data_IF_541122378781
#
_entry.id   IF_541122378781
#
_cell.length_a   1.000
_cell.length_b   1.000
_cell.length_c   1.000
_cell.angle_alpha   90.00
_cell.angle_beta   90.00
_cell.angle_gamma   90.00
#
_symmetry.space_group_name_H-M   'P 1'
#
loop_
_entity.id
_entity.type
_entity.pdbx_description
1 polymer ?
#
# COMPACT_ATOMS: atom_id res chain seq x y z
N UNK A 1 6.31 -1.68 27.39
CA UNK A 1 6.17 -0.16 28.01
C UNK A 1 4.88 -0.10 28.04
N UNK A 2 4.33 0.62 29.65
CA UNK A 2 3.07 0.96 29.60
C UNK A 2 2.77 2.17 28.93
N UNK A 3 1.12 1.86 28.71
CA UNK A 3 0.09 2.58 28.23
C UNK A 3 0.36 4.31 28.65
N UNK A 4 0.60 4.85 29.73
CA UNK A 4 0.67 6.00 30.10
C UNK A 4 1.88 6.80 30.10
N UNK A 5 3.01 6.06 29.99
CA UNK A 5 4.34 6.80 29.60
C UNK A 5 4.67 6.98 28.46
N UNK A 6 3.40 6.81 27.00
CA UNK A 6 3.88 7.44 26.31
C UNK A 6 3.00 8.81 25.86
N UNK A 7 1.68 9.03 26.47
CA UNK A 7 1.12 10.49 26.52
C UNK A 7 1.65 11.48 27.12
N UNK A 8 2.53 11.25 28.05
CA UNK A 8 2.92 11.93 28.67
C UNK A 8 4.50 12.91 27.90
N UNK A 9 5.09 12.19 27.23
CA UNK A 9 6.13 12.38 25.91
C UNK A 9 5.96 13.31 24.86
N UNK A 10 4.85 13.52 24.28
CA UNK A 10 4.21 13.92 23.41
C UNK A 10 3.71 15.35 23.86
N UNK A 11 3.61 16.11 25.17
CA UNK A 11 3.07 17.49 25.33
C UNK A 11 4.22 18.40 25.85
N UNK A 12 5.34 17.95 25.40
CA UNK A 12 6.17 18.77 25.93
C UNK A 12 7.58 19.59 24.58
N UNK A 13 6.82 20.26 23.37
CA UNK A 13 7.53 20.94 22.64
C UNK A 13 6.47 21.77 21.57
N UNK A 14 5.82 22.63 22.83
CA UNK A 14 5.38 24.25 21.86
C UNK A 14 5.17 24.97 22.66
N UNK A 15 6.20 26.29 22.60
CA UNK A 15 6.09 27.52 22.02
C UNK A 15 7.63 28.21 22.58
N UNK A 16 7.99 28.50 21.31
CA UNK A 16 8.78 29.95 21.36
C UNK A 16 8.18 30.66 20.67
N UNK A 17 7.66 31.93 20.52
CA UNK A 17 7.32 32.92 19.54
C UNK A 17 8.31 33.61 19.33
N UNK A 18 8.20 34.16 18.03
CA UNK A 18 7.74 35.84 17.66
C UNK A 18 10.02 36.23 17.16
N UNK A 19 10.00 36.52 16.26
CA UNK A 19 10.19 38.23 15.15
C UNK A 19 9.86 37.84 13.74
N UNK A 20 9.36 39.11 12.99
CA UNK A 20 9.39 39.44 11.26
C UNK A 20 11.04 40.04 11.47
N UNK A 21 11.39 39.81 10.19
CA UNK A 21 12.45 40.65 9.25
C UNK A 21 11.83 39.81 7.88
N UNK A 22 11.24 40.83 7.17
CA UNK A 22 11.28 40.82 5.40
C UNK A 22 12.64 40.76 4.98
N UNK A 23 12.69 40.66 4.00
CA UNK A 23 12.89 41.09 2.91
C UNK A 23 14.19 39.94 2.03
N UNK A 24 13.10 39.55 0.81
CA UNK A 24 14.43 38.81 -0.21
C UNK A 24 13.90 37.21 -0.39
N UNK A 25 13.29 37.25 -1.57
CA UNK A 25 13.31 36.10 -2.32
C UNK A 25 14.30 35.07 -2.58
N UNK A 26 14.45 34.58 -1.77
CA UNK A 26 15.17 33.09 -1.87
C UNK A 26 13.77 31.68 -2.24
N UNK A 27 13.88 31.71 -4.00
CA UNK A 27 13.36 30.98 -4.33
C UNK A 27 14.59 29.19 -3.85
N UNK A 28 13.52 28.49 -2.88
CA UNK A 28 14.33 27.40 -2.62
C UNK A 28 14.38 26.73 -3.53
N UNK A 29 15.65 26.90 -4.11
CA UNK A 29 16.45 25.53 -5.06
C UNK A 29 16.01 24.14 -4.16
N UNK A 30 15.18 23.69 -4.21
CA UNK A 30 14.83 22.46 -3.34
C UNK A 30 16.05 21.68 -4.35
N UNK A 31 16.99 21.29 -3.74
CA UNK A 31 17.97 20.28 -4.72
C UNK A 31 16.97 18.87 -5.05
N UNK A 32 17.06 18.71 -6.35
CA UNK A 32 15.97 17.57 -7.09
C UNK A 32 17.06 16.14 -6.58
N UNK A 33 16.75 15.65 -5.85
CA UNK A 33 17.19 14.50 -5.15
C UNK A 33 17.42 13.39 -5.81
N UNK A 34 18.10 12.97 -6.77
CA UNK A 34 18.44 12.16 -8.11
C UNK A 34 17.17 10.82 -8.26
N UNK A 35 17.14 10.63 -6.84
CA UNK A 35 15.73 9.94 -7.08
C UNK A 35 14.14 10.34 -6.71
N UNK A 36 13.94 11.56 -7.58
CA UNK A 36 13.07 12.63 -7.94
C UNK A 36 12.57 12.28 -9.25
N UNK A 37 13.58 11.18 -10.29
CA UNK A 37 13.87 11.09 -11.42
C UNK A 37 12.33 10.20 -12.28
N UNK A 38 11.77 9.93 -11.78
CA UNK A 38 10.34 8.89 -11.88
C UNK A 38 9.44 8.77 -10.95
N UNK A 39 8.17 9.32 -11.40
CA UNK A 39 6.77 9.03 -10.54
C UNK A 39 6.75 7.83 -10.47
N UNK A 40 6.98 6.76 -11.61
CA UNK A 40 6.28 5.51 -11.81
C UNK A 40 7.43 4.92 -12.40
N UNK A 41 7.84 3.25 -12.07
CA UNK A 41 8.39 2.30 -12.78
C UNK A 41 8.01 1.23 -12.75
N UNK A 42 7.83 0.57 -14.03
CA UNK A 42 7.02 -0.72 -14.69
C UNK A 42 8.15 -1.68 -14.83
N UNK A 43 8.33 -2.63 -14.66
CA UNK A 43 9.03 -3.70 -14.56
C UNK A 43 8.67 -4.83 -15.25
N UNK A 44 8.90 -5.70 -16.46
CA UNK A 44 8.16 -7.02 -17.07
C UNK A 44 9.34 -8.05 -17.16
N UNK A 45 8.90 -9.40 -16.98
CA UNK A 45 9.77 -10.84 -17.74
C UNK A 45 10.34 -11.36 -16.81
N UNK A 46 10.58 -10.48 -15.57
CA UNK A 46 11.40 -11.36 -14.60
C UNK A 46 10.62 -12.32 -13.38
N UNK A 47 11.14 -12.93 -12.60
CA UNK A 47 10.39 -13.32 -11.00
C UNK A 47 10.14 -12.16 -10.39
N UNK A 48 9.02 -12.26 -9.86
CA UNK A 48 8.81 -11.27 -8.80
C UNK A 48 9.86 -10.18 -7.87
N UNK A 49 10.84 -11.08 -7.14
CA UNK A 49 12.31 -10.30 -6.71
C UNK A 49 12.97 -9.70 -7.16
N UNK A 50 13.33 -10.16 -8.42
CA UNK A 50 14.24 -9.44 -9.25
C UNK A 50 13.64 -8.28 -10.20
N UNK A 51 12.59 -8.40 -10.40
CA UNK A 51 11.55 -7.15 -10.38
C UNK A 51 12.09 -6.05 -9.97
N UNK A 52 11.84 -6.32 -8.71
CA UNK A 52 11.66 -5.51 -7.53
C UNK A 52 12.90 -5.10 -6.94
N UNK A 53 13.83 -5.53 -7.06
CA UNK A 53 15.57 -5.34 -7.27
C UNK A 53 15.78 -4.52 -7.89
N UNK A 54 15.22 -4.45 -9.47
CA UNK A 54 15.45 -3.59 -10.33
C UNK A 54 14.85 -2.39 -10.41
N UNK A 55 13.45 -2.32 -9.90
CA UNK A 55 12.44 -1.59 -9.55
C UNK A 55 12.23 -0.53 -9.16
N UNK A 56 13.11 -1.20 -7.54
CA UNK A 56 13.28 -0.25 -6.59
C UNK A 56 15.00 0.60 -6.70
N UNK A 57 15.68 0.17 -7.29
CA UNK A 57 17.01 0.65 -7.73
C UNK A 57 16.79 1.79 -8.98
N UNK A 58 16.06 2.05 -9.32
CA UNK A 58 15.52 3.13 -10.12
C UNK A 58 15.20 3.97 -9.60
N UNK A 59 13.99 3.57 -8.04
CA UNK A 59 14.04 5.01 -7.67
C UNK A 59 14.88 5.60 -6.51
N UNK A 60 15.80 4.95 -6.49
CA UNK A 60 17.09 5.69 -5.66
C UNK A 60 17.13 4.12 -4.38
N UNK A 61 16.70 3.26 -4.38
CA UNK A 61 17.19 2.34 -3.64
C UNK A 61 15.74 2.36 -2.42
N UNK A 62 15.63 0.93 -1.77
CA UNK A 62 14.75 1.11 -0.41
C UNK A 62 14.97 1.99 0.56
N UNK A 63 16.47 2.48 0.52
CA UNK A 63 16.98 3.41 1.30
C UNK A 63 16.22 4.94 1.55
N UNK A 64 16.08 5.44 0.03
CA UNK A 64 15.46 6.76 0.24
C UNK A 64 13.82 6.49 0.74
N UNK A 65 13.41 5.32 1.53
CA UNK A 65 11.83 5.19 1.89
C UNK A 65 12.13 5.27 3.73
N UNK A 66 13.22 4.24 3.05
CA UNK A 66 13.31 3.52 4.83
C UNK A 66 14.69 3.93 5.41
N UNK A 67 15.08 4.37 6.83
CA UNK A 67 15.88 4.50 7.36
C UNK A 67 16.53 3.68 8.24
N UNK A 68 17.53 3.54 8.54
CA UNK A 68 18.25 2.71 10.26
C UNK A 68 17.72 3.29 11.23
N UNK A 69 16.77 2.27 11.60
CA UNK A 69 16.24 2.45 13.50
C UNK A 69 14.62 2.89 12.81
N UNK A 70 14.08 3.22 11.91
CA UNK A 70 12.55 2.68 11.70
C UNK A 70 12.25 1.28 11.94
N UNK A 71 10.53 1.96 12.70
CA UNK A 71 9.86 0.63 12.32
C UNK A 71 8.98 0.65 10.77
N UNK A 72 8.95 -0.45 10.15
CA UNK A 72 8.30 -0.45 8.86
C UNK A 72 7.29 -1.48 8.76
N UNK A 73 6.05 -0.97 8.35
CA UNK A 73 4.92 -2.06 7.73
C UNK A 73 4.86 -1.89 6.99
N UNK A 74 4.75 -3.76 6.23
CA UNK A 74 4.69 -3.72 5.07
C UNK A 74 3.21 -4.85 4.80
N UNK A 75 2.33 -4.12 4.00
CA UNK A 75 0.88 -4.07 4.41
C UNK A 75 0.69 -5.47 2.52
N UNK A 76 0.78 -6.64 2.83
CA UNK A 76 0.27 -7.33 1.12
C UNK A 76 -1.07 -7.32 1.44
N UNK A 77 -2.05 -8.31 0.48
CA UNK A 77 -3.20 -8.26 0.26
C UNK A 77 -3.04 -9.96 0.60
N UNK A 78 -3.70 -10.39 2.08
CA UNK A 78 -4.03 -11.45 2.72
C UNK A 78 -5.46 -11.95 3.02
N UNK A 79 -6.20 -11.48 1.94
CA UNK A 79 -7.85 -11.49 2.02
C UNK A 79 -8.38 -12.96 1.73
N UNK A 80 -7.70 -13.96 1.55
CA UNK A 80 -8.36 -15.33 0.90
C UNK A 80 -7.61 -16.51 1.44
N UNK A 81 -7.96 -17.27 1.87
CA UNK A 81 -8.07 -18.49 1.99
C UNK A 81 -7.78 -19.72 1.00
N UNK A 82 -6.67 -19.37 0.17
CA UNK A 82 -6.23 -19.70 -1.11
C UNK A 82 -4.58 -19.80 -1.17
N UNK A 83 -4.16 -20.28 -2.01
CA UNK A 83 -2.96 -21.00 -2.40
C UNK A 83 -2.67 -19.45 -3.47
N UNK A 84 -1.19 -19.92 -3.66
CA UNK A 84 -0.59 -18.24 -4.38
C UNK A 84 -0.73 -18.34 -5.67
N UNK A 85 -1.07 -19.72 -6.19
CA UNK A 85 -1.35 -19.99 -7.82
C UNK A 85 -2.63 -19.33 -8.24
N UNK A 86 -3.50 -19.10 -7.04
CA UNK A 86 -5.04 -18.16 -7.67
C UNK A 86 -4.79 -16.78 -7.46
N UNK A 87 -3.47 -16.77 -7.15
CA UNK A 87 -3.34 -14.89 -7.82
C UNK A 87 -4.69 -13.82 -6.65
N UNK A 88 -5.05 -14.64 -5.16
CA UNK A 88 -6.17 -13.74 -5.01
C UNK A 88 -5.75 -12.50 -3.53
N UNK A 89 -4.19 -13.09 -3.52
CA UNK A 89 -3.36 -12.60 -2.32
C UNK A 89 -1.99 -12.20 -3.38
N UNK A 90 -1.14 -11.21 -2.49
CA UNK A 90 0.37 -10.72 -2.66
C UNK A 90 0.90 -12.11 -2.96
N UNK A 91 2.01 -12.16 -3.81
CA UNK A 91 2.93 -13.04 -4.11
C UNK A 91 3.99 -12.72 -2.89
N UNK A 92 4.05 -14.14 -2.45
CA UNK A 92 4.99 -14.32 -1.25
C UNK A 92 6.35 -13.82 -1.61
N UNK A 93 6.88 -14.50 -2.54
CA UNK A 93 8.50 -13.44 -2.91
C UNK A 93 8.33 -12.69 -2.67
N UNK A 94 7.28 -11.60 -3.52
CA UNK A 94 7.43 -10.20 -3.68
C UNK A 94 7.68 -9.64 -2.16
N UNK A 95 6.86 -10.51 -1.24
CA UNK A 95 6.62 -9.62 0.27
C UNK A 95 8.21 -10.29 1.18
N UNK A 96 8.65 -11.24 0.88
CA UNK A 96 10.00 -11.57 1.19
C UNK A 96 10.93 -10.64 0.99
N UNK A 97 11.35 -10.16 -0.51
CA UNK A 97 12.25 -9.82 -1.20
C UNK A 97 11.83 -8.10 -0.47
N UNK A 98 11.15 -7.44 -0.70
CA UNK A 98 10.95 -5.78 0.33
C UNK A 98 11.10 -6.40 1.49
N UNK A 99 10.54 -7.19 2.21
CA UNK A 99 11.08 -7.63 3.80
C UNK A 99 12.38 -7.23 4.02
N UNK A 100 13.38 -7.99 2.96
CA UNK A 100 14.94 -8.32 3.00
C UNK A 100 15.79 -7.14 2.68
N UNK A 101 14.92 -6.18 1.87
CA UNK A 101 15.46 -4.52 1.40
C UNK A 101 15.09 -3.79 2.93
N UNK A 102 14.08 -3.76 3.41
CA UNK A 102 13.76 -2.70 4.26
C UNK A 102 14.79 -3.01 5.86
N UNK A 103 15.09 -4.25 5.94
CA UNK A 103 16.44 -4.63 6.77
C UNK A 103 17.06 -4.41 7.00
N UNK A 104 17.96 -4.80 4.98
CA UNK A 104 19.14 -4.32 4.92
C UNK A 104 19.24 -3.05 4.90
N UNK A 105 18.40 -2.02 4.50
CA UNK A 105 18.57 -0.57 5.00
C UNK A 105 18.49 -0.05 6.46
N UNK A 106 18.29 -1.10 7.60
CA UNK A 106 18.30 -0.80 8.94
C UNK A 106 17.56 -0.64 9.50
N UNK A 107 16.21 -1.18 8.71
CA UNK A 107 15.02 -1.11 9.79
C UNK A 107 15.20 -1.76 11.19
N UNK A 108 14.62 -1.04 11.97
CA UNK A 108 14.67 -1.94 13.40
C UNK A 108 14.07 -2.90 13.72
N UNK A 109 12.40 -3.05 12.98
CA UNK A 109 11.71 -4.07 12.97
C UNK A 109 10.53 -3.94 11.74
N UNK A 110 10.50 -4.90 11.76
CA UNK A 110 9.16 -5.05 10.23
C UNK A 110 8.07 -6.08 10.49
N UNK A 111 6.98 -5.33 10.34
CA UNK A 111 5.39 -5.67 10.39
C UNK A 111 5.26 -6.17 8.94
N UNK A 112 3.97 -7.34 9.07
CA UNK A 112 3.62 -7.75 8.11
C UNK A 112 1.77 -8.15 8.80
N UNK A 113 0.84 -7.51 8.31
CA UNK A 113 -0.17 -8.15 8.66
C UNK A 113 -1.41 -7.59 7.35
N UNK A 114 -2.48 -8.10 7.65
CA UNK A 114 -3.74 -7.81 6.63
C UNK A 114 -4.85 -7.84 7.49
N UNK A 115 -6.14 -7.61 7.62
CA UNK A 115 -7.06 -7.52 8.21
C UNK A 115 -7.70 -8.41 6.88
N UNK A 116 -7.82 -9.50 6.89
CA UNK A 116 -8.53 -11.44 6.62
C UNK A 116 -9.75 -11.37 5.99
N UNK A 117 -10.39 -12.08 5.20
CA UNK A 117 -11.73 -11.59 4.62
C UNK A 117 -12.25 -13.28 5.52
N UNK A 118 -11.44 -14.09 4.70
CA UNK A 118 -11.44 -15.77 5.71
C UNK A 118 -10.60 -15.88 7.29
N UNK A 119 -10.63 -16.79 7.12
CA UNK A 119 -10.44 -17.45 8.42
C UNK A 119 -8.84 -17.20 8.52
N UNK A 120 -8.54 -16.08 9.29
CA UNK A 120 -7.08 -15.24 8.99
C UNK A 120 -5.85 -16.12 9.17
N UNK A 121 -6.13 -17.11 10.09
CA UNK A 121 -5.04 -18.40 10.29
C UNK A 121 -4.75 -18.91 8.93
N UNK A 122 -5.73 -19.87 8.50
CA UNK A 122 -5.77 -20.03 7.11
C UNK A 122 -5.24 -19.09 6.31
N UNK A 123 -6.00 -17.66 5.71
CA UNK A 123 -5.51 -16.74 5.14
C UNK A 123 -4.16 -16.78 5.10
N UNK A 124 -3.23 -16.68 6.07
CA UNK A 124 -1.45 -16.49 5.99
C UNK A 124 -1.07 -17.42 5.67
N UNK A 125 -1.30 -18.25 5.93
CA UNK A 125 -0.81 -19.56 6.42
C UNK A 125 -0.60 -20.27 4.52
N UNK A 126 -2.00 -20.43 4.05
CA UNK A 126 -2.21 -21.16 2.80
C UNK A 126 -1.74 -20.21 1.51
N UNK A 127 -1.91 -18.67 1.78
CA UNK A 127 -1.02 -17.79 0.88
C UNK A 127 -0.10 -17.78 0.63
N UNK A 128 1.04 -18.66 1.82
CA UNK A 128 2.22 -18.69 2.08
C UNK A 128 3.14 -17.25 2.54
N UNK A 129 2.56 -16.73 2.53
CA UNK A 129 2.76 -15.04 3.55
C UNK A 129 3.41 -15.17 4.13
N UNK A 130 3.17 -15.76 5.38
CA UNK A 130 3.19 -16.05 6.92
C UNK A 130 4.87 -16.60 6.92
N UNK A 131 4.76 -17.50 5.84
CA UNK A 131 6.32 -18.76 6.10
C UNK A 131 7.36 -17.38 4.93
N UNK A 132 6.90 -16.76 4.14
CA UNK A 132 8.20 -15.97 3.73
C UNK A 132 8.59 -14.87 4.76
N UNK A 133 6.77 -14.14 4.86
CA UNK A 133 7.44 -12.98 5.64
C UNK A 133 8.68 -13.13 7.52
N UNK A 134 8.15 -14.18 7.96
CA UNK A 134 9.22 -14.81 9.10
C UNK A 134 10.52 -15.21 8.68
N UNK A 135 10.30 -16.12 7.14
CA UNK A 135 12.01 -16.54 6.98
C UNK A 135 12.58 -15.04 6.51
N UNK A 136 11.87 -14.19 6.00
CA UNK A 136 12.49 -12.96 5.98
C UNK A 136 13.14 -11.93 7.03
N UNK A 137 12.98 -12.10 8.04
CA UNK A 137 13.06 -11.71 9.21
C UNK A 137 12.00 -11.07 10.09
N UNK A 138 10.41 -10.93 8.94
CA UNK A 138 9.54 -10.02 9.47
C UNK A 138 8.59 -10.52 10.87
N UNK A 139 8.29 -9.65 11.50
CA UNK A 139 7.04 -10.28 12.79
C UNK A 139 5.63 -10.15 12.01
N UNK A 140 4.98 -11.28 11.70
CA UNK A 140 3.62 -11.50 11.05
C UNK A 140 3.10 -11.26 12.56
N UNK A 141 2.00 -9.94 12.57
CA UNK A 141 0.86 -9.79 13.54
C UNK A 141 -0.44 -9.87 13.19
N UNK A 142 -1.24 -10.67 14.04
CA UNK A 142 -3.00 -10.83 13.53
C UNK A 142 -3.64 -9.81 13.63
N UNK A 143 -4.65 -9.66 12.82
CA UNK A 143 -5.49 -8.46 12.63
C UNK A 143 -7.02 -8.82 12.82
N UNK A 144 -7.02 -10.39 14.03
CA UNK A 144 -8.25 -10.84 13.98
C UNK A 144 -9.19 -10.65 15.12
N UNK A 145 -8.49 -9.54 15.63
CA UNK A 145 -9.55 -8.81 16.75
C UNK A 145 -9.32 -7.57 16.71
N UNK A 146 -10.49 -6.68 16.98
CA UNK A 146 -10.96 -5.59 17.33
C UNK A 146 -10.30 -4.68 18.71
N UNK A 147 -9.65 -5.66 19.33
CA UNK A 147 -8.41 -4.51 19.94
C UNK A 147 -7.27 -4.21 19.65
N UNK A 148 -6.67 -5.04 18.24
CA UNK A 148 -5.90 -4.20 18.10
C UNK A 148 -6.21 -2.78 16.79
N UNK A 149 -7.44 -2.08 17.09
CA UNK A 149 -7.82 -1.05 16.11
C UNK A 149 -8.26 -0.12 17.02
N UNK A 150 -8.20 0.78 16.69
CA UNK A 150 -7.85 2.25 17.37
C UNK A 150 -9.03 3.12 16.00
N UNK A 151 -10.01 3.55 16.92
CA UNK A 151 -11.31 4.61 16.11
C UNK A 151 -9.90 6.04 15.93
N UNK A 152 -10.02 6.34 14.74
CA UNK A 152 -9.82 7.59 13.99
C UNK A 152 -11.22 8.28 13.26
N UNK A 153 -10.79 9.78 13.26
CA UNK A 153 -11.31 10.81 12.47
C UNK A 153 -10.52 10.58 10.74
N UNK A 154 -11.27 10.62 10.18
CA UNK A 154 -11.28 10.90 8.73
C UNK A 154 -11.88 12.12 8.25
N UNK A 155 -11.25 13.44 8.42
CA UNK A 155 -11.53 14.92 7.63
C UNK A 155 -11.66 15.00 6.29
N UNK A 156 -12.71 15.79 6.45
CA UNK A 156 -13.60 15.51 4.62
C UNK A 156 -14.24 14.17 4.31
N UNK A 157 -13.93 13.57 5.12
CA UNK A 157 -14.69 12.43 4.54
C UNK A 157 -16.36 12.29 4.03
N UNK A 158 -17.13 11.91 3.53
CA UNK A 158 -18.18 12.30 3.39
C UNK A 158 -19.41 11.21 3.87
N UNK A 159 -19.04 9.99 3.46
CA UNK A 159 -19.37 8.77 4.12
C UNK A 159 -18.32 8.20 5.26
N UNK A 160 -17.63 8.17 5.27
CA UNK A 160 -16.35 7.06 6.48
C UNK A 160 -16.15 8.97 6.93
N UNK A 161 -16.81 9.14 8.12
CA UNK A 161 -16.22 10.49 8.74
C UNK A 161 -15.49 9.75 9.89
N UNK A 162 -15.35 8.54 10.38
CA UNK A 162 -14.60 7.78 11.35
C UNK A 162 -14.94 6.43 10.72
N UNK A 163 -13.33 5.64 11.73
CA UNK A 163 -13.32 4.42 11.40
C UNK A 163 -12.26 3.76 12.79
N UNK A 164 -11.88 2.08 12.85
CA UNK A 164 -10.82 2.18 13.27
C UNK A 164 -9.88 1.22 12.56
N UNK A 165 -8.71 1.90 12.86
CA UNK A 165 -7.50 1.77 11.83
C UNK A 165 -7.10 0.78 12.80
N UNK A 166 -5.93 0.13 12.39
CA UNK A 166 -4.97 -1.19 13.03
C UNK A 166 -3.74 -0.28 13.88
N UNK A 167 -3.51 -0.10 14.66
CA UNK A 167 -2.65 0.55 15.53
C UNK A 167 -0.98 0.63 14.63
N UNK A 168 -0.66 -1.02 14.30
CA UNK A 168 0.42 -0.76 13.81
C UNK A 168 0.37 0.73 12.54
N UNK A 169 -0.61 0.72 11.93
CA UNK A 169 -0.60 1.77 10.53
C UNK A 169 -0.14 3.37 11.26
N UNK A 170 -0.77 3.39 12.68
CA UNK A 170 -0.52 4.84 13.50
C UNK A 170 0.89 4.86 14.03
N UNK A 171 1.34 3.64 14.27
CA UNK A 171 2.58 3.91 14.68
C UNK A 171 3.67 3.81 14.38
N UNK A 172 3.77 3.04 13.39
CA UNK A 172 4.85 2.90 11.79
C UNK A 172 5.26 4.00 11.73
N UNK A 173 6.51 4.08 11.64
CA UNK A 173 7.48 5.06 10.57
C UNK A 173 7.03 5.13 9.55
N UNK A 174 7.45 4.24 8.84
CA UNK A 174 6.77 4.23 7.29
C UNK A 174 5.89 2.82 6.79
N UNK A 175 4.81 2.83 6.04
CA UNK A 175 4.07 2.21 5.86
C UNK A 175 4.33 1.87 4.16
N UNK A 176 4.29 0.49 4.12
CA UNK A 176 4.65 0.13 2.61
C UNK A 176 3.68 -0.98 2.03
N UNK A 177 2.61 0.02 1.06
CA UNK A 177 1.83 -1.03 0.70
C UNK A 177 1.74 -1.77 -0.49
N UNK A 178 1.31 -3.17 -0.43
CA UNK A 178 1.96 -4.52 -1.35
C UNK A 178 0.67 -5.04 -2.07
N UNK A 179 -0.38 -4.04 -2.76
CA UNK A 179 -1.29 -4.58 -3.39
C UNK A 179 -1.41 -5.87 -4.28
N UNK A 180 -2.07 -6.55 -4.40
CA UNK A 180 -2.16 -7.32 -5.85
C UNK A 180 -2.91 -7.28 -6.96
N UNK A 181 -3.12 -6.88 -7.73
CA UNK A 181 -3.95 -6.50 -9.19
C UNK A 181 -4.89 -7.90 -9.36
N UNK A 182 -6.19 -7.19 -9.38
CA UNK A 182 -7.25 -8.28 -9.67
C UNK A 182 -8.76 -8.09 -9.89
N UNK A 183 -8.93 -8.64 -10.47
CA UNK A 183 -10.95 -8.37 -11.13
C UNK A 183 -11.38 -8.50 -9.16
N UNK A 184 -12.52 -7.54 -9.45
CA UNK A 184 -13.74 -7.60 -8.49
C UNK A 184 -15.01 -7.43 -8.59
N UNK A 185 -15.76 -8.38 -8.25
CA UNK A 185 -16.89 -7.74 -8.45
C UNK A 185 -17.42 -6.63 -8.48
N UNK A 186 -17.46 -5.91 -7.37
CA UNK A 186 -17.99 -4.90 -6.72
C UNK A 186 -17.57 -3.44 -7.05
N UNK A 187 -15.93 -3.64 -7.42
CA UNK A 187 -15.09 -2.23 -7.62
C UNK A 187 -14.54 -2.44 -9.29
N UNK A 188 -14.88 -3.36 -9.99
CA UNK A 188 -13.49 -3.93 -11.20
C UNK A 188 -12.60 -4.00 -10.31
N UNK A 189 -11.94 -3.85 -9.70
CA UNK A 189 -10.67 -3.87 -9.73
C UNK A 189 -10.38 -4.13 -8.38
N UNK A 190 -9.39 -5.18 -7.92
CA UNK A 190 -8.57 -4.73 -6.62
C UNK A 190 -7.40 -3.91 -6.83
N UNK A 191 -6.39 -2.92 -6.22
CA UNK A 191 -5.47 -2.41 -6.32
C UNK A 191 -4.98 -1.09 -5.27
N UNK A 192 -4.08 -0.62 -5.35
CA UNK A 192 -3.49 0.49 -3.70
C UNK A 192 -4.59 0.90 -2.69
N UNK A 193 -5.52 1.96 -3.41
CA UNK A 193 -6.67 2.64 -2.50
C UNK A 193 -7.53 1.35 -2.14
N UNK A 194 -8.08 0.32 -2.91
CA UNK A 194 -9.04 -0.56 -2.39
C UNK A 194 -7.99 -1.88 -1.25
N UNK A 195 -6.93 -1.82 -1.03
CA UNK A 195 -6.09 -2.50 -0.65
C UNK A 195 -6.05 -1.91 1.28
N UNK A 196 -6.71 -0.55 1.15
CA UNK A 196 -7.00 -0.30 2.31
C UNK A 196 -8.07 -0.30 3.25
N UNK A 197 -9.17 -0.85 2.64
CA UNK A 197 -9.28 -2.40 3.31
C UNK A 197 -9.36 -3.32 4.26
N UNK A 198 -8.01 -3.74 3.83
CA UNK A 198 -7.58 -4.40 4.91
C UNK A 198 -6.61 -3.98 6.29
N UNK A 199 -6.70 -2.89 6.69
CA UNK A 199 -6.07 -2.04 7.51
C UNK A 199 -7.38 -1.41 8.47
N UNK A 200 -8.44 -1.62 8.51
CA UNK A 200 -9.90 -1.40 9.19
C UNK A 200 -10.30 -2.05 9.36
N UNK A 201 -11.11 -2.00 10.52
CA UNK A 201 -11.86 -2.94 11.45
C UNK A 201 -13.50 -3.01 10.43
N UNK A 202 -14.17 -2.11 10.56
CA UNK A 202 -15.63 -2.55 10.15
C UNK A 202 -15.44 -2.58 8.54
N UNK A 203 -15.40 -3.32 7.96
CA UNK A 203 -15.34 -3.26 6.15
C UNK A 203 -16.87 -3.35 5.74
N UNK A 204 -17.71 -3.93 6.70
CA UNK A 204 -19.55 -4.28 6.61
C UNK A 204 -19.77 -2.94 6.21
N UNK A 205 -19.05 -1.71 7.09
CA UNK A 205 -19.66 0.19 6.50
C UNK A 205 -19.39 0.45 5.23
N UNK A 206 -18.48 -0.37 4.98
CA UNK A 206 -18.50 0.55 3.43
C UNK A 206 -19.01 -0.41 2.36
N UNK A 207 -19.03 -1.44 2.46
CA UNK A 207 -19.90 -2.16 1.56
C UNK A 207 -21.63 -1.59 1.59
N UNK A 208 -21.90 -1.16 2.95
CA UNK A 208 -23.12 -1.10 2.70
C UNK A 208 -23.52 0.63 2.86
N UNK A 209 -22.17 1.83 2.50
CA UNK A 209 -22.42 3.07 2.49
C UNK A 209 -21.48 3.98 1.19
N UNK A 210 -21.69 2.78 0.16
CA UNK A 210 -21.26 3.43 -0.62
C UNK A 210 -19.39 3.22 -0.89
N UNK A 211 -19.15 1.48 -1.24
CA UNK A 211 -18.31 1.48 -1.45
C UNK A 211 -16.87 2.54 -1.72
N UNK A 212 -17.44 2.72 -2.81
CA UNK A 212 -16.20 3.91 -3.75
C UNK A 212 -15.82 5.11 -3.02
N UNK A 213 -17.21 5.68 -2.60
CA UNK A 213 -16.77 6.83 -1.66
C UNK A 213 -16.15 6.33 -0.50
N UNK A 214 -16.46 5.39 0.75
CA UNK A 214 -15.46 4.72 1.62
C UNK A 214 -13.93 4.62 1.25
N UNK A 215 -13.46 4.25 0.18
CA UNK A 215 -12.06 4.13 -0.33
C UNK A 215 -11.86 5.75 -0.38
N UNK A 216 -12.55 6.69 -0.89
CA UNK A 216 -11.74 7.40 -1.31
C UNK A 216 -11.84 8.46 -0.28
N UNK A 217 -12.77 8.45 0.94
CA UNK A 217 -12.76 8.99 1.87
C UNK A 217 -11.58 8.59 3.11
N UNK A 218 -11.58 7.56 2.80
CA UNK A 218 -9.91 6.89 3.35
C UNK A 218 -8.90 6.92 2.96
N UNK A 219 -8.74 7.70 2.32
CA UNK A 219 -7.60 8.07 1.43
C UNK A 219 -7.25 9.58 1.94
N UNK A 220 -8.22 10.25 2.48
CA UNK A 220 -7.95 11.72 3.21
C UNK A 220 -7.62 11.49 4.46
N UNK A 221 -7.04 10.20 5.10
CA UNK A 221 -7.00 9.76 5.88
C UNK A 221 -5.29 9.99 5.78
N UNK A 222 -4.36 10.83 6.72
CA UNK A 222 -2.99 11.05 6.85
C UNK A 222 -1.75 10.51 6.95
N UNK A 223 -1.90 9.29 7.35
CA UNK A 223 -1.40 8.08 7.12
C UNK A 223 -1.39 7.27 6.14
N UNK A 224 -0.31 8.17 5.13
CA UNK A 224 -0.48 7.25 3.60
C UNK A 224 0.66 6.40 3.40
N UNK A 225 0.63 5.59 2.63
CA UNK A 225 1.93 4.43 2.11
C UNK A 225 2.79 5.46 2.15
N UNK A 226 4.00 4.83 2.03
CA UNK A 226 5.41 6.09 1.40
C UNK A 226 5.73 5.42 0.49
N UNK A 227 5.25 4.30 -0.12
CA UNK A 227 5.39 3.23 -1.24
C UNK A 227 4.22 2.51 -1.65
N UNK A 228 4.06 2.24 -3.32
CA UNK A 228 3.03 1.42 -3.73
C UNK A 228 3.75 0.37 -4.48
N UNK A 229 3.67 -0.77 -3.69
CA UNK A 229 4.56 -1.81 -5.02
C UNK A 229 3.27 -2.79 -5.73
N UNK A 230 2.97 -2.76 -6.28
CA UNK A 230 1.91 -3.42 -6.97
C UNK A 230 2.14 -4.44 -7.85
N UNK A 231 1.84 -5.81 -7.04
CA UNK A 231 2.18 -7.06 -7.77
C UNK A 231 0.86 -7.49 -8.76
N UNK A 232 1.50 -7.61 -10.13
CA UNK A 232 1.38 -8.19 -11.25
C UNK A 232 1.82 -9.39 -12.21
N UNK A 233 2.58 -9.99 -11.38
CA UNK A 233 3.25 -11.51 -11.53
C UNK A 233 2.28 -12.26 -12.29
N UNK A 234 1.34 -12.62 -11.30
CA UNK A 234 -0.04 -13.20 -11.38
C UNK A 234 -1.55 -12.62 -11.40
N UNK A 235 -2.02 -12.36 -12.30
CA UNK A 235 -3.07 -11.51 -12.46
C UNK A 235 -4.57 -11.92 -12.14
N UNK A 236 -5.44 -12.39 -11.23
CA UNK A 236 -6.74 -12.55 -11.28
C UNK A 236 -7.67 -11.75 -12.15
N UNK A 237 -7.99 -12.28 -13.43
CA UNK A 237 -9.04 -11.77 -14.62
C UNK A 237 -10.44 -11.80 -14.44
N UNK A 238 -10.33 -13.08 -14.06
CA UNK A 238 -12.01 -13.52 -13.94
C UNK A 238 -12.36 -13.66 -12.21
N UNK A 239 -13.89 -13.79 -12.00
CA UNK A 239 -14.14 -14.31 -10.56
C UNK A 239 -13.44 -13.93 -9.61
N UNK A 240 -12.64 -12.37 -9.50
CA UNK A 240 -12.56 -11.70 -8.40
C UNK A 240 -13.63 -11.14 -7.24
N UNK A 241 -13.39 -11.43 -6.16
CA UNK A 241 -11.63 -11.14 -5.45
C UNK A 241 -11.10 -12.30 -4.86
N UNK A 242 -12.07 -13.32 -4.70
CA UNK A 242 -11.10 -14.75 -4.49
C UNK A 242 -10.73 -15.94 -6.00
N UNK A 243 -11.13 -16.01 -7.20
CA UNK A 243 -11.05 -16.58 -8.14
C UNK A 243 -11.67 -17.85 -7.59
N UNK A 244 -11.78 -19.00 -9.06
CA UNK A 244 -12.47 -20.08 -8.97
C UNK A 244 -11.73 -21.17 -8.80
N UNK A 245 -10.81 -21.38 -10.20
CA UNK A 245 -9.44 -21.79 -10.75
C UNK A 245 -8.52 -21.19 -11.08
N UNK A 246 -7.20 -21.95 -11.57
CA UNK A 246 -6.20 -21.34 -11.96
C UNK A 246 -6.57 -21.09 -13.69
N UNK A 247 -7.43 -21.42 -14.40
CA UNK A 247 -7.60 -21.17 -15.39
C UNK A 247 -8.10 -19.20 -15.31
N UNK A 248 -8.87 -18.87 -14.14
CA UNK A 248 -9.15 -17.29 -13.81
C UNK A 248 -7.64 -16.26 -13.78
N UNK A 249 -6.98 -17.03 -13.98
CA UNK A 249 -5.56 -16.18 -13.92
C UNK A 249 -4.51 -15.96 -15.02
N UNK A 250 -3.90 -14.90 -15.03
CA UNK A 250 -3.03 -14.93 -16.12
C UNK A 250 -1.89 -14.34 -15.68
N UNK A 251 -0.44 -15.01 -16.52
CA UNK A 251 0.67 -14.90 -15.73
C UNK A 251 1.22 -13.20 -16.66
N UNK A 252 1.61 -12.03 -16.16
CA UNK A 252 1.64 -11.00 -16.61
C UNK A 252 3.31 -10.38 -16.62
N UNK A 253 3.74 -11.31 -15.54
CA UNK A 253 5.13 -11.19 -14.96
C UNK A 253 5.60 -9.75 -14.90
N UNK A 254 4.63 -9.18 -14.02
CA UNK A 254 4.78 -7.35 -14.27
C UNK A 254 4.64 -6.99 -13.06
N UNK A 255 5.67 -5.77 -12.87
CA UNK A 255 5.13 -4.96 -11.40
C UNK A 255 5.28 -3.42 -11.56
N UNK A 256 4.53 -2.97 -10.31
CA UNK A 256 4.60 -1.29 -10.73
C UNK A 256 4.93 -0.87 -9.56
N UNK A 257 5.67 0.05 -9.44
CA UNK A 257 6.20 0.63 -7.68
C UNK A 257 5.98 2.43 -8.23
N UNK A 258 5.43 3.23 -7.27
CA UNK A 258 5.19 4.38 -7.23
C UNK A 258 4.90 4.85 -5.55
N UNK A 259 5.22 6.35 -5.93
CA UNK A 259 4.47 6.93 -4.68
C UNK A 259 3.35 7.39 -4.41
N UNK A 260 2.39 7.22 -5.84
CA UNK A 260 1.73 7.61 -6.62
C UNK A 260 0.43 6.38 -6.02
N UNK A 261 -0.68 6.70 -5.27
CA UNK A 261 -1.80 5.08 -5.84
C UNK A 261 -2.58 5.33 -6.86
N UNK A 262 -2.91 6.71 -6.83
CA UNK A 262 -4.50 6.87 -7.97
C UNK A 262 -3.37 6.52 -9.06
N UNK A 263 -2.19 6.85 -9.64
CA UNK A 263 -1.20 6.89 -10.83
C UNK A 263 -1.52 5.14 -10.52
N UNK A 264 -0.84 4.45 -9.58
CA UNK A 264 -0.41 3.05 -9.61
C UNK A 264 -2.07 2.13 -10.19
N UNK A 265 -3.02 2.50 -9.62
CA UNK A 265 -4.65 2.39 -9.42
C UNK A 265 -4.48 2.13 -11.26
N UNK A 266 -4.29 3.52 -11.68
CA UNK A 266 -4.68 3.81 -12.85
C UNK A 266 -3.62 3.02 -13.83
N UNK A 267 -2.34 3.10 -13.84
CA UNK A 267 -1.60 2.36 -14.84
C UNK A 267 -2.08 0.49 -14.63
N UNK A 268 -2.55 -0.01 -13.39
CA UNK A 268 -3.30 -1.60 -12.96
C UNK A 268 -4.47 -1.94 -13.88
N UNK A 269 -5.08 -0.73 -14.26
CA UNK A 269 -6.57 -0.81 -14.45
C UNK A 269 -6.34 -1.27 -16.24
N UNK A 270 -5.25 0.17 -16.75
CA UNK A 270 -4.77 -0.12 -18.09
C UNK A 270 -4.51 -1.88 -18.26
N UNK A 271 -3.66 -2.30 -17.41
CA UNK A 271 -3.06 -3.62 -17.27
C UNK A 271 -4.12 -4.81 -17.49
N UNK A 272 -5.25 -4.48 -16.36
CA UNK A 272 -6.54 -5.19 -16.13
C UNK A 272 -7.22 -5.15 -17.47
N UNK A 273 -7.64 -4.40 -18.40
CA UNK A 273 -7.98 -4.24 -20.05
C UNK A 273 -9.21 -3.43 -18.94
N UNK A 274 -9.47 -2.74 -18.54
CA UNK A 274 -10.67 -1.78 -17.80
C UNK A 274 -10.21 -0.10 -17.65
N UNK A 275 -11.04 -0.05 -18.33
CA UNK A 275 -11.52 1.45 -18.69
C UNK A 275 -11.14 2.08 -17.26
N UNK A 276 -10.18 3.02 -16.94
CA UNK A 276 -9.94 3.90 -15.71
C UNK A 276 -11.26 4.45 -15.17
N UNK A 277 -12.29 5.16 -16.16
CA UNK A 277 -13.62 5.80 -15.84
C UNK A 277 -14.30 4.75 -14.94
N UNK A 278 -14.01 4.14 -15.39
CA UNK A 278 -15.43 2.71 -14.64
C UNK A 278 -14.98 1.94 -13.45
N UNK A 279 -13.76 2.15 -12.84
CA UNK A 279 -13.41 2.15 -11.14
C UNK A 279 -13.33 3.43 -10.78
N UNK A 280 -14.45 3.74 -10.78
CA UNK A 280 -15.36 5.27 -10.14
C UNK A 280 -14.30 5.44 -8.87
N UNK A 281 -13.50 5.19 -7.79
CA UNK A 281 -12.75 5.27 -6.57
C UNK A 281 -11.65 6.37 -7.32
N UNK A 282 -10.79 5.63 -8.60
CA UNK A 282 -10.13 6.34 -9.39
C UNK A 282 -10.32 7.77 -9.90
N UNK A 283 -11.13 8.36 -10.59
CA UNK A 283 -11.28 9.80 -10.88
C UNK A 283 -12.02 10.69 -9.56
N UNK A 284 -12.57 10.01 -8.73
CA UNK A 284 -13.40 10.12 -7.72
C UNK A 284 -11.97 11.36 -6.36
N UNK A 285 -10.46 10.12 -6.60
CA UNK A 285 -9.60 10.53 -5.96
C UNK A 285 -8.96 11.48 -6.54
N UNK A 286 -8.72 11.50 -7.87
CA UNK A 286 -8.26 12.32 -8.75
C UNK A 286 -8.40 14.16 -8.31
N UNK A 287 -9.85 14.14 -8.30
CA UNK A 287 -10.28 15.08 -8.11
C UNK A 287 -10.03 15.95 -7.31
N UNK A 288 -10.30 14.95 -5.86
CA UNK A 288 -9.46 15.73 -4.84
C UNK A 288 -8.09 15.67 -4.34
N UNK A 289 -7.80 15.51 -5.41
CA UNK A 289 -6.24 16.22 -5.20
C UNK A 289 -5.03 14.73 -4.74
N UNK A 290 -5.63 13.36 -4.49
CA UNK A 290 -5.03 12.73 -3.68
C UNK A 290 -4.28 11.43 -4.20
N UNK A 291 -3.82 12.11 -5.50
CA UNK A 291 -2.71 11.47 -6.71
C UNK A 291 -3.47 12.01 -8.28
N UNK A 292 -2.52 11.54 -9.26
CA UNK A 292 -2.77 11.64 -10.38
C UNK A 292 -2.99 10.47 -11.59
N UNK A 293 -4.54 10.45 -11.90
CA UNK A 293 -4.86 9.54 -12.85
C UNK A 293 -4.66 9.90 -14.60
N UNK A 294 -3.93 11.11 -14.66
CA UNK A 294 -3.63 11.51 -15.52
C UNK A 294 -1.61 10.69 -16.49
N UNK A 295 -1.75 9.64 -16.01
CA UNK A 295 -0.38 8.97 -15.72
C UNK A 295 0.51 9.19 -17.33
N UNK A 296 -0.06 9.56 -18.42
CA UNK A 296 1.16 9.86 -19.58
C UNK A 296 1.81 11.56 -19.18
N UNK A 297 1.17 12.07 -18.44
CA UNK A 297 2.14 13.38 -17.81
C UNK A 297 3.47 13.15 -17.18
N UNK A 298 3.07 11.56 -16.39
CA UNK A 298 4.35 10.95 -15.76
C UNK A 298 5.67 10.74 -16.30
N UNK A 299 6.75 11.26 -15.35
CA UNK A 299 8.11 10.31 -15.85
C UNK A 299 7.56 9.07 -15.82
N UNK A 300 7.65 7.80 -16.31
CA UNK A 300 7.53 6.66 -15.98
C UNK A 300 8.67 5.78 -16.88
N UNK A 301 9.20 4.99 -16.04
CA UNK A 301 10.51 4.15 -16.49
C UNK A 301 9.76 3.02 -17.01
N UNK A 302 10.21 2.26 -17.73
CA UNK A 302 9.99 0.89 -18.15
C UNK A 302 10.98 0.08 -18.50
N UNK A 303 10.67 -1.07 -17.84
CA UNK A 303 11.94 -1.78 -17.95
C UNK A 303 11.61 -3.26 -18.50
N UNK A 304 12.09 -4.00 -19.31
CA UNK A 304 12.01 -5.49 -19.96
C UNK A 304 13.24 -6.43 -19.17
N UNK A 305 12.92 -7.26 -18.69
CA UNK A 305 14.10 -7.98 -18.06
C UNK A 305 14.26 -9.20 -19.18
#
# INVERSE_FOLDING_TARGET
MRRRDFIKKSAGAGMVAGAAFSIGGFKSFRAVKEYDKYDMVAVMGGNPDAMFDLGIQELGGIGTFVRKGQTVVVKPNIGWDVIPELAANTNPLLVKRIIEHCLKAGAKDVYVFDHTIDNGVNCYKNSGIEKAAKSAGAKVVPAISEKYFQEVEIPGGIKLKKTKVHELILEADVFINVPVLKDHNSTRMTCCLKNMMGVVWDRGFWHANNLNQCIVDYALFHKKPALNIIDCYNVLVKHGPQGVSKADVVQMKSQIITTDWVAGDTAASKMLGVETSRIEYIPMAHKLGLGNMEIDQLNIKRIKM
#
